data_IF_113088044531
#
_entry.id   IF_113088044531
#
_cell.length_a   1.000
_cell.length_b   1.000
_cell.length_c   1.000
_cell.angle_alpha   90.00
_cell.angle_beta   90.00
_cell.angle_gamma   90.00
#
_symmetry.space_group_name_H-M   'P 1'
#
loop_
_entity.id
_entity.type
_entity.pdbx_description
1 polymer ?
#
# COMPACT_ATOMS: atom_id res chain seq x y z
N UNK A 1 14.63 3.51 25.42
CA UNK A 1 13.49 3.02 24.91
C UNK A 1 12.50 3.86 25.74
N UNK A 2 11.30 4.00 24.90
CA UNK A 2 10.29 4.68 26.28
C UNK A 2 9.61 3.00 26.71
N UNK A 3 9.53 3.31 27.61
CA UNK A 3 8.55 2.44 28.01
C UNK A 3 7.18 2.64 28.45
N UNK A 4 6.17 2.37 27.32
CA UNK A 4 4.78 2.22 27.71
C UNK A 4 4.12 1.68 28.81
N UNK A 5 3.45 2.38 29.57
CA UNK A 5 2.83 1.16 30.32
C UNK A 5 1.67 0.99 29.76
N UNK A 6 1.52 -0.16 29.49
CA UNK A 6 0.24 -0.64 29.05
C UNK A 6 -1.06 -0.58 29.95
N UNK A 7 -2.02 -0.25 29.45
CA UNK A 7 -3.75 0.11 30.00
C UNK A 7 -4.07 -1.40 29.99
N UNK A 8 -4.08 -2.26 31.61
CA UNK A 8 -4.04 -4.01 31.61
C UNK A 8 -5.98 -3.71 31.82
N UNK A 9 -6.66 -2.96 31.97
CA UNK A 9 -8.01 -2.98 31.90
C UNK A 9 -8.37 -2.65 30.21
N UNK A 10 -7.71 -2.16 29.72
CA UNK A 10 -8.33 -1.94 28.14
C UNK A 10 -8.12 -3.68 27.59
N UNK A 11 -6.70 -3.95 27.98
CA UNK A 11 -6.05 -5.02 27.51
C UNK A 11 -7.31 -6.11 27.52
N UNK A 12 -7.45 -6.55 28.82
CA UNK A 12 -8.50 -7.24 29.30
C UNK A 12 -9.51 -7.28 28.72
N UNK A 13 -10.22 -5.91 28.73
CA UNK A 13 -11.42 -5.61 27.95
C UNK A 13 -11.45 -6.14 26.61
N UNK A 14 -9.86 -6.02 25.58
CA UNK A 14 -10.36 -6.48 24.34
C UNK A 14 -10.38 -8.09 24.31
N UNK A 15 -9.48 -8.63 24.88
CA UNK A 15 -9.00 -10.16 25.26
C UNK A 15 -10.53 -10.80 25.62
N UNK A 16 -11.18 -10.80 26.29
CA UNK A 16 -12.45 -11.11 27.00
C UNK A 16 -13.56 -10.54 26.18
N UNK A 17 -13.75 -9.58 25.16
CA UNK A 17 -15.25 -8.87 24.74
C UNK A 17 -14.71 -9.10 23.49
N UNK A 18 -13.08 -8.94 22.61
CA UNK A 18 -13.56 -8.47 21.21
C UNK A 18 -13.91 -6.45 21.01
N UNK A 19 -14.37 -6.32 22.04
CA UNK A 19 -15.04 -4.28 22.51
C UNK A 19 -13.92 -3.68 22.69
N UNK A 20 -13.13 -2.82 21.96
CA UNK A 20 -12.26 -1.93 22.35
C UNK A 20 -11.92 -0.64 21.85
N UNK A 21 -12.93 0.04 21.25
CA UNK A 21 -13.54 1.18 20.34
C UNK A 21 -12.47 2.08 21.43
N UNK A 22 -11.75 3.05 21.34
CA UNK A 22 -10.93 3.61 22.01
C UNK A 22 -10.30 3.15 22.79
N UNK A 23 -9.99 2.11 23.21
CA UNK A 23 -9.14 1.20 24.23
C UNK A 23 -7.92 2.04 23.81
N UNK A 24 -7.00 2.36 25.35
CA UNK A 24 -5.36 2.38 25.17
C UNK A 24 -4.84 1.45 24.73
N UNK A 25 -4.15 1.11 23.89
CA UNK A 25 -3.24 -0.34 23.68
C UNK A 25 -1.94 0.02 23.23
N UNK A 26 -1.42 0.81 23.85
CA UNK A 26 -0.09 1.72 23.16
C UNK A 26 1.06 0.79 24.29
N UNK A 27 1.98 0.65 23.11
CA UNK A 27 2.46 -0.73 23.42
C UNK A 27 2.33 -2.14 23.96
N UNK A 28 1.16 -2.64 23.61
CA UNK A 28 0.70 -3.84 24.30
C UNK A 28 1.13 -5.17 23.56
N UNK A 29 1.52 -6.07 24.04
CA UNK A 29 1.67 -7.74 23.07
C UNK A 29 0.77 -8.34 23.20
N UNK A 30 0.37 -8.02 22.17
CA UNK A 30 -0.87 -8.83 21.28
C UNK A 30 -0.32 -10.22 20.43
N UNK A 31 1.13 -10.75 20.48
CA UNK A 31 1.67 -11.52 19.63
C UNK A 31 0.51 -12.94 19.08
N UNK A 32 0.20 -12.93 18.14
CA UNK A 32 -0.32 -14.69 17.91
C UNK A 32 -1.83 -14.13 18.39
N UNK A 33 -2.33 -13.25 19.03
CA UNK A 33 -3.50 -12.69 19.48
C UNK A 33 -4.92 -13.58 18.46
N UNK A 34 -6.10 -13.86 18.69
CA UNK A 34 -6.96 -13.72 17.83
C UNK A 34 -7.90 -13.08 18.21
N UNK A 35 -8.12 -11.65 17.26
CA UNK A 35 -8.94 -10.52 17.44
C UNK A 35 -9.78 -10.55 16.39
N UNK A 36 -10.20 -11.68 15.39
CA UNK A 36 -10.75 -11.68 14.17
C UNK A 36 -12.25 -11.17 14.69
N UNK A 37 -12.78 -10.43 14.03
CA UNK A 37 -13.75 -9.12 13.85
C UNK A 37 -14.13 -8.40 15.42
N UNK A 38 -12.70 -7.66 15.92
CA UNK A 38 -13.01 -7.20 16.91
C UNK A 38 -13.20 -5.50 16.17
N UNK A 39 -13.80 -5.12 17.52
CA UNK A 39 -13.64 -3.55 17.74
C UNK A 39 -12.50 -3.09 18.34
N UNK A 40 -11.59 -2.37 16.86
CA UNK A 40 -10.78 -1.63 17.76
C UNK A 40 -10.92 -0.06 17.29
N UNK A 41 -12.11 0.18 16.47
CA UNK A 41 -12.15 1.65 16.22
C UNK A 41 -11.69 3.01 16.90
N UNK A 42 -11.12 3.42 16.42
CA UNK A 42 -10.47 4.68 16.85
C UNK A 42 -9.27 4.16 18.62
N UNK A 43 -8.63 3.00 18.32
CA UNK A 43 -8.05 2.68 19.61
C UNK A 43 -6.74 3.03 19.03
N UNK A 44 -5.92 3.50 20.39
CA UNK A 44 -4.44 3.69 20.97
C UNK A 44 -3.54 2.58 21.01
N UNK A 45 -2.96 2.30 19.84
CA UNK A 45 -1.99 1.22 18.83
C UNK A 45 -0.92 1.30 18.74
N UNK A 46 -0.12 2.64 19.43
CA UNK A 46 0.99 3.07 18.87
C UNK A 46 2.29 2.16 19.38
N UNK A 47 3.13 1.50 18.79
CA UNK A 47 4.00 0.59 18.98
C UNK A 47 3.46 -0.63 19.71
N UNK A 48 2.29 -1.07 19.43
CA UNK A 48 1.81 -2.12 19.46
C UNK A 48 2.18 -3.35 18.76
N UNK A 49 2.63 -4.36 19.67
CA UNK A 49 2.78 -5.87 18.70
C UNK A 49 1.64 -6.71 18.51
N UNK A 50 1.33 -6.84 17.28
CA UNK A 50 0.44 -7.95 16.71
C UNK A 50 0.82 -8.22 15.78
N UNK A 51 1.83 -9.07 15.76
CA UNK A 51 2.66 -10.13 15.07
C UNK A 51 1.95 -11.47 15.13
N UNK A 52 1.61 -12.11 14.05
CA UNK A 52 1.32 -13.13 13.59
C UNK A 52 0.07 -13.43 14.21
N UNK A 53 -1.14 -11.90 14.34
CA UNK A 53 -2.32 -11.87 15.06
C UNK A 53 -3.43 -12.33 13.97
N UNK A 54 -4.47 -12.94 14.59
CA UNK A 54 -5.63 -13.08 13.42
C UNK A 54 -6.21 -12.09 14.07
N UNK A 55 -6.39 -10.51 12.49
CA UNK A 55 -7.13 -9.29 12.76
C UNK A 55 -8.22 -9.84 11.86
N UNK A 56 -8.73 -10.97 11.22
CA UNK A 56 -9.68 -11.20 10.24
C UNK A 56 -10.80 -10.29 10.01
N UNK A 57 -11.13 -9.33 9.22
CA UNK A 57 -12.38 -8.60 10.03
C UNK A 57 -12.70 -7.21 10.87
N UNK A 58 -11.08 -7.40 11.57
CA UNK A 58 -11.43 -6.60 12.79
C UNK A 58 -11.80 -4.82 11.94
N UNK A 59 -12.17 -4.09 12.66
CA UNK A 59 -12.80 -2.94 12.77
C UNK A 59 -11.88 -2.12 13.14
N UNK A 60 -10.76 -1.71 12.75
CA UNK A 60 -9.83 -0.43 12.83
C UNK A 60 -9.94 1.22 12.43
N UNK A 61 -11.15 1.05 12.36
CA UNK A 61 -11.32 2.79 11.69
C UNK A 61 -11.05 3.52 12.50
N UNK A 62 -10.43 4.54 11.57
CA UNK A 62 -9.72 5.73 12.67
C UNK A 62 -8.66 5.32 13.53
N UNK A 63 -7.96 4.19 13.82
CA UNK A 63 -7.20 3.68 14.81
C UNK A 63 -5.22 4.24 15.11
N UNK A 64 -4.80 4.09 15.35
CA UNK A 64 -3.95 4.62 15.72
C UNK A 64 -2.64 3.74 15.85
N UNK A 65 -2.21 3.78 14.96
CA UNK A 65 -1.35 2.34 15.10
C UNK A 65 0.12 2.45 13.99
N UNK A 66 0.45 3.61 14.55
CA UNK A 66 2.04 4.18 14.10
C UNK A 66 2.96 3.13 14.98
N UNK A 67 3.58 2.85 13.85
CA UNK A 67 5.30 2.14 14.89
C UNK A 67 4.64 0.62 15.29
N UNK A 68 3.56 0.18 15.35
CA UNK A 68 3.07 -1.18 15.76
C UNK A 68 3.47 -1.77 14.91
N UNK A 69 4.44 -3.15 15.28
CA UNK A 69 4.57 -4.59 14.64
C UNK A 69 3.07 -5.59 14.15
N UNK A 70 3.21 -5.69 13.18
CA UNK A 70 2.26 -6.25 12.15
C UNK A 70 2.51 -7.27 11.33
N UNK A 71 3.58 -7.65 11.30
CA UNK A 71 4.41 -8.93 10.52
C UNK A 71 3.34 -9.96 10.99
N UNK A 72 3.25 -10.73 9.84
CA UNK A 72 2.63 -12.33 9.59
C UNK A 72 1.08 -11.89 10.08
N UNK A 73 0.86 -10.59 10.21
CA UNK A 73 -0.70 -11.04 10.86
C UNK A 73 -1.64 -11.13 9.57
N UNK A 74 -2.92 -11.80 10.33
CA UNK A 74 -3.75 -11.44 9.42
C UNK A 74 -5.10 -10.68 9.26
N UNK A 75 -4.91 -9.45 8.80
CA UNK A 75 -5.83 -8.39 8.66
C UNK A 75 -6.76 -8.76 7.05
N UNK A 76 -6.88 -9.81 6.61
CA UNK A 76 -8.18 -9.93 5.07
C UNK A 76 -9.29 -9.45 5.88
N UNK A 77 -10.05 -8.68 4.78
CA UNK A 77 -11.44 -8.15 5.27
C UNK A 77 -11.26 -6.92 6.52
N UNK A 78 -10.00 -6.56 6.47
CA UNK A 78 -9.90 -5.39 7.94
C UNK A 78 -10.47 -4.28 7.53
N UNK A 79 -11.22 -3.30 8.13
CA UNK A 79 -11.77 -1.85 8.07
C UNK A 79 -10.44 -1.44 8.49
N UNK A 80 -9.61 -0.81 7.79
CA UNK A 80 -8.39 0.25 7.85
C UNK A 80 -8.69 1.90 7.29
N UNK A 81 -9.76 2.06 7.31
CA UNK A 81 -9.88 3.60 6.92
C UNK A 81 -9.57 4.70 8.23
N UNK A 82 -8.77 5.42 6.93
CA UNK A 82 -8.14 6.42 8.02
C UNK A 82 -7.50 5.96 9.36
N UNK A 83 -6.81 4.51 8.80
CA UNK A 83 -6.35 4.91 10.25
C UNK A 83 -4.43 5.16 10.00
N UNK A 84 -4.24 5.43 11.37
CA UNK A 84 -2.43 5.95 10.93
C UNK A 84 -1.63 4.63 11.28
N UNK A 85 -0.86 4.07 9.76
CA UNK A 85 -0.27 3.39 10.03
C UNK A 85 1.24 3.81 9.75
N UNK A 86 1.46 5.00 9.75
CA UNK A 86 3.15 5.29 10.09
C UNK A 86 4.02 4.93 10.27
N UNK A 87 5.20 4.46 10.04
CA UNK A 87 6.24 3.73 9.92
C UNK A 87 6.31 1.90 10.78
N UNK A 88 4.50 1.51 10.34
CA UNK A 88 4.38 -0.17 10.94
C UNK A 88 5.18 -0.83 9.85
N UNK A 89 5.49 -2.31 10.78
CA UNK A 89 6.09 -2.94 10.07
C UNK A 89 4.87 -4.20 9.70
N UNK A 90 4.67 -4.36 8.29
CA UNK A 90 3.47 -4.96 8.01
C UNK A 90 3.94 -6.35 6.76
N UNK A 91 5.37 -6.57 7.06
CA UNK A 91 5.66 -7.43 6.25
C UNK A 91 5.27 -8.78 6.34
N UNK A 92 4.85 -9.37 4.81
CA UNK A 92 4.00 -10.49 4.66
C UNK A 92 2.97 -10.61 5.54
N UNK A 93 1.94 -9.57 6.09
CA UNK A 93 1.17 -9.64 6.00
C UNK A 93 -0.08 -9.87 5.08
N UNK A 94 -1.11 -10.18 5.54
CA UNK A 94 -2.37 -10.47 4.80
C UNK A 94 -3.36 -9.78 4.71
N UNK A 95 -3.45 -8.40 3.97
CA UNK A 95 -4.29 -7.45 3.69
C UNK A 95 -5.33 -8.01 2.07
N UNK A 96 -5.78 -9.19 1.92
CA UNK A 96 -6.80 -9.43 1.04
C UNK A 96 -7.91 -8.99 1.24
N UNK A 97 -8.17 -8.20 0.62
CA UNK A 97 -9.73 -7.37 0.49
C UNK A 97 -9.70 -6.50 1.46
N UNK A 98 -8.71 -6.22 2.13
CA UNK A 98 -8.98 -4.95 3.16
C UNK A 98 -9.62 -3.78 2.35
N UNK A 99 -10.29 -2.40 3.31
CA UNK A 99 -10.60 -1.59 2.87
C UNK A 99 -9.18 -0.42 4.49
N UNK A 100 -8.40 0.09 3.16
CA UNK A 100 -7.18 0.96 3.46
C UNK A 100 -7.83 2.49 2.90
N UNK A 101 -8.67 2.95 2.47
CA UNK A 101 -9.25 4.00 2.14
C UNK A 101 -8.77 4.88 3.48
N UNK A 102 -8.33 6.15 2.49
CA UNK A 102 -7.62 7.68 3.22
C UNK A 102 -6.85 7.45 4.12
N UNK A 103 -6.57 6.23 4.50
CA UNK A 103 -5.13 5.87 5.91
C UNK A 103 -4.05 6.24 5.23
N UNK A 104 -3.19 6.55 6.52
CA UNK A 104 -2.12 6.83 6.19
C UNK A 104 -0.58 6.07 6.59
N UNK A 105 0.01 5.43 5.36
CA UNK A 105 0.91 4.23 5.15
C UNK A 105 2.13 4.81 4.97
N UNK A 106 2.77 5.89 5.55
CA UNK A 106 3.99 6.79 5.31
C UNK A 106 5.33 5.98 6.01
N UNK A 107 5.83 5.45 4.80
CA UNK A 107 7.10 4.74 5.50
C UNK A 107 6.86 3.86 6.37
N UNK A 108 6.06 2.96 5.74
CA UNK A 108 5.35 1.51 6.32
C UNK A 108 6.13 0.32 5.34
N UNK A 109 6.46 -0.71 5.91
CA UNK A 109 7.10 -1.63 5.49
C UNK A 109 5.70 -2.65 5.28
N UNK A 110 5.60 -2.87 3.70
CA UNK A 110 4.73 -3.62 3.18
C UNK A 110 5.38 -5.14 2.48
N UNK A 111 6.56 -4.92 2.39
CA UNK A 111 7.17 -6.01 2.24
C UNK A 111 6.75 -7.39 1.81
N UNK A 112 7.41 -8.01 0.79
CA UNK A 112 5.85 -9.65 0.47
C UNK A 112 4.31 -9.67 0.78
N UNK A 113 3.63 -8.44 1.59
CA UNK A 113 2.10 -8.19 1.90
C UNK A 113 1.63 -8.46 0.95
N UNK A 114 0.46 -9.21 1.18
CA UNK A 114 -0.92 -9.53 -0.11
C UNK A 114 -2.10 -8.89 0.17
N UNK A 115 -2.13 -7.50 -0.40
CA UNK A 115 -3.11 -6.83 -0.48
C UNK A 115 -4.16 -7.35 -2.01
N UNK A 116 -4.02 -8.44 -2.24
CA UNK A 116 -4.79 -8.71 -3.97
C UNK A 116 -6.56 -7.94 -2.98
N UNK A 117 -7.30 -7.51 -3.99
CA UNK A 117 -8.39 -7.18 -4.19
C UNK A 117 -8.69 -6.01 -3.05
N UNK A 118 -7.50 -5.25 -2.59
CA UNK A 118 -7.73 -4.52 -1.11
C UNK A 118 -7.61 -3.20 -1.81
N UNK A 119 -8.72 -1.94 -1.19
CA UNK A 119 -8.84 -0.68 -1.21
C UNK A 119 -8.10 0.36 -0.70
N UNK A 120 -7.46 1.32 -1.23
CA UNK A 120 -6.37 2.15 -0.81
C UNK A 120 -6.92 3.06 -1.59
N UNK A 121 -7.66 3.41 -1.98
CA UNK A 121 -8.50 5.21 -2.43
C UNK A 121 -8.07 5.97 -1.53
N UNK A 122 -6.84 7.56 -2.20
CA UNK A 122 -6.59 8.16 -1.62
C UNK A 122 -5.64 8.08 -0.33
N UNK A 123 -5.44 6.32 0.33
CA UNK A 123 -4.47 6.14 0.90
C UNK A 123 -2.79 6.73 0.45
N UNK A 124 -2.03 7.32 1.95
CA UNK A 124 -0.65 7.78 1.50
C UNK A 124 0.27 6.59 1.93
N UNK A 125 0.72 6.22 0.59
CA UNK A 125 1.94 5.38 0.86
C UNK A 125 2.92 5.90 0.61
N UNK A 126 3.60 7.67 0.94
CA UNK A 126 4.98 7.96 0.42
C UNK A 126 6.01 7.17 1.23
N UNK A 127 6.79 6.75 -0.09
CA UNK A 127 8.10 6.20 0.62
C UNK A 127 7.34 4.58 1.31
N UNK A 128 6.68 4.40 1.09
CA UNK A 128 6.22 2.85 1.80
C UNK A 128 7.18 1.86 0.98
N UNK A 129 7.78 0.83 1.84
CA UNK A 129 8.29 -0.27 1.22
C UNK A 129 7.09 -1.40 0.92
N UNK A 130 7.05 -1.33 -0.53
CA UNK A 130 6.23 -2.53 -0.98
C UNK A 130 6.51 -3.38 -2.17
N UNK A 131 7.89 -3.73 -1.54
CA UNK A 131 8.90 -4.91 -2.59
C UNK A 131 8.56 -6.05 -2.23
N UNK A 132 7.79 -6.52 -3.63
CA UNK A 132 7.78 -8.16 -3.96
C UNK A 132 5.89 -8.15 -3.57
N UNK A 133 5.17 -7.31 -2.97
CA UNK A 133 3.91 -7.46 -2.25
C UNK A 133 2.85 -8.00 -3.85
N UNK A 134 2.07 -8.53 -3.43
CA UNK A 134 0.51 -8.29 -4.44
C UNK A 134 -0.16 -7.69 -3.89
N UNK A 135 -0.70 -7.34 -5.37
CA UNK A 135 -1.57 -5.61 -5.20
C UNK A 135 -2.25 -6.31 -6.47
N UNK A 136 -2.56 -7.46 -6.90
CA UNK A 136 -3.49 -7.68 -8.08
C UNK A 136 -4.63 -7.31 -7.75
N UNK A 137 -5.46 -6.64 -8.49
CA UNK A 137 -7.06 -6.00 -8.58
C UNK A 137 -7.02 -5.40 -7.69
N UNK A 138 -6.29 -4.92 -6.86
CA UNK A 138 -6.51 -3.33 -5.78
C UNK A 138 -7.05 -2.31 -6.79
N UNK A 139 -7.03 -1.68 -5.72
CA UNK A 139 -7.67 0.10 -5.65
C UNK A 139 -7.14 1.49 -5.35
N UNK A 140 -6.34 1.66 -6.04
CA UNK A 140 -5.45 2.61 -5.54
C UNK A 140 -5.85 3.87 -6.44
N UNK A 141 -6.99 4.25 -6.65
CA UNK A 141 -7.32 5.47 -7.08
C UNK A 141 -6.97 6.88 -6.29
N UNK A 142 -6.25 7.99 -6.95
CA UNK A 142 -5.76 8.86 -6.40
C UNK A 142 -5.06 8.74 -4.86
N UNK A 143 -4.47 7.55 -4.93
CA UNK A 143 -3.82 7.44 -3.55
C UNK A 143 -1.74 8.00 -3.90
N UNK A 144 -1.23 7.98 -2.94
CA UNK A 144 -0.13 8.70 -2.90
C UNK A 144 0.96 7.95 -2.53
N UNK A 145 1.30 7.65 -3.83
CA UNK A 145 3.16 6.57 -4.52
C UNK A 145 4.23 7.49 -4.72
N UNK A 146 4.47 8.50 -4.01
CA UNK A 146 5.46 9.05 -4.35
C UNK A 146 6.82 8.75 -3.60
N UNK A 147 7.74 8.16 -4.61
CA UNK A 147 8.83 7.49 -4.28
C UNK A 147 9.04 5.88 -2.95
N UNK A 148 7.76 5.58 -3.05
CA UNK A 148 7.20 4.43 -2.87
C UNK A 148 8.19 2.97 -3.66
N UNK A 149 8.40 2.26 -2.93
CA UNK A 149 9.35 1.29 -3.16
C UNK A 149 8.41 -0.47 -4.00
N UNK A 150 8.14 -0.44 -4.99
CA UNK A 150 7.37 -1.50 -5.27
C UNK A 150 8.06 -2.66 -6.62
N UNK A 151 9.56 -2.03 -6.83
CA UNK A 151 10.19 -3.27 -7.14
C UNK A 151 9.72 -4.99 -7.13
N UNK A 152 9.21 -5.21 -8.33
CA UNK A 152 9.22 -6.78 -8.57
C UNK A 152 7.65 -6.97 -7.53
N UNK A 153 6.98 -5.91 -7.25
CA UNK A 153 5.48 -6.24 -6.60
C UNK A 153 3.93 -6.92 -8.33
N UNK A 154 3.18 -7.64 -7.68
CA UNK A 154 2.36 -7.78 -8.53
C UNK A 154 1.07 -6.85 -8.59
N UNK A 155 0.60 -6.46 -9.86
CA UNK A 155 -0.13 -5.42 -9.91
C UNK A 155 -1.01 -5.64 -10.99
N UNK A 156 -1.10 -7.13 -11.44
CA UNK A 156 -2.35 -7.36 -12.18
C UNK A 156 -3.26 -6.72 -11.65
N UNK A 157 -3.74 -5.93 -13.01
CA UNK A 157 -5.29 -5.30 -13.35
C UNK A 157 -5.56 -4.45 -12.05
N UNK A 158 -4.25 -3.91 -11.56
CA UNK A 158 -4.80 -2.67 -10.31
C UNK A 158 -5.42 -1.39 -10.77
N UNK A 159 -6.07 -0.89 -10.47
CA UNK A 159 -6.60 0.74 -10.73
C UNK A 159 -5.71 1.92 -9.84
N UNK A 160 -4.94 2.53 -10.78
CA UNK A 160 -4.00 3.55 -10.33
C UNK A 160 -4.31 4.70 -10.64
N UNK A 161 -5.90 4.46 -11.22
CA UNK A 161 -6.00 5.78 -11.91
C UNK A 161 -5.84 7.48 -11.03
N UNK A 162 -5.27 8.24 -11.14
CA UNK A 162 -4.98 9.57 -10.97
C UNK A 162 -4.50 9.60 -9.22
N UNK A 163 -3.59 8.52 -9.51
CA UNK A 163 -2.76 8.42 -8.67
C UNK A 163 -1.20 8.67 -8.58
N UNK A 164 -0.68 8.91 -7.61
CA UNK A 164 0.93 10.04 -7.85
C UNK A 164 1.86 8.79 -7.84
N UNK A 165 2.61 8.39 -8.39
CA UNK A 165 3.62 7.89 -8.69
C UNK A 165 5.08 8.22 -9.20
N UNK A 166 4.81 9.47 -8.57
CA UNK A 166 6.64 9.97 -8.93
C UNK A 166 7.13 9.61 -8.08
N UNK A 167 8.83 9.45 -8.60
CA UNK A 167 9.94 9.05 -8.18
C UNK A 167 9.67 7.51 -7.40
N UNK A 168 8.85 6.85 -7.89
CA UNK A 168 8.58 5.49 -7.76
C UNK A 168 9.58 4.53 -8.21
N UNK A 169 9.49 3.43 -7.45
CA UNK A 169 11.00 2.06 -7.70
C UNK A 169 9.82 1.04 -8.26
N UNK A 170 9.46 1.14 -10.08
CA UNK A 170 8.78 0.24 -9.83
C UNK A 170 9.18 -0.77 -11.17
N UNK A 171 10.59 -1.24 -11.11
CA UNK A 171 12.10 -1.56 -11.93
C UNK A 171 10.98 -3.60 -11.59
N UNK A 172 10.78 -4.51 -12.93
CA UNK A 172 10.43 -5.43 -12.91
C UNK A 172 9.25 -6.20 -12.45
N UNK A 173 8.14 -4.83 -11.64
CA UNK A 173 6.80 -4.77 -11.65
C UNK A 173 5.92 -5.54 -12.61
N UNK A 174 5.14 -6.38 -12.09
CA UNK A 174 3.81 -6.58 -13.41
C UNK A 174 2.52 -5.89 -13.24
N UNK A 175 2.51 -5.24 -14.09
CA UNK A 175 1.26 -3.87 -14.24
C UNK A 175 0.59 -4.52 -15.29
N UNK A 176 0.55 -5.31 -15.70
CA UNK A 176 -0.47 -6.36 -17.11
C UNK A 176 -2.33 -5.87 -16.41
N UNK A 177 -3.11 -4.94 -18.18
CA UNK A 177 -3.91 -4.70 -17.66
C UNK A 177 -4.38 -3.62 -16.75
N UNK A 178 -3.44 -3.01 -16.09
CA UNK A 178 -3.39 -2.37 -14.89
C UNK A 178 -4.05 -0.70 -15.54
N UNK A 179 -4.68 0.06 -14.90
CA UNK A 179 -5.43 1.50 -15.59
C UNK A 179 -4.79 2.45 -14.34
N UNK A 180 -4.02 3.17 -15.21
CA UNK A 180 -2.59 3.96 -15.26
C UNK A 180 -3.81 5.58 -15.86
N UNK A 181 -4.98 5.69 -15.66
CA UNK A 181 -5.79 6.41 -16.84
C UNK A 181 -5.06 7.82 -15.58
N UNK A 182 -4.95 9.07 -16.69
CA UNK A 182 -4.32 10.05 -15.40
C UNK A 182 -3.61 10.08 -14.25
N UNK A 183 -2.55 9.51 -14.18
CA UNK A 183 -1.59 9.33 -13.32
C UNK A 183 -0.67 9.53 -13.70
N UNK A 184 0.17 9.87 -12.37
CA UNK A 184 1.54 10.86 -12.75
C UNK A 184 2.57 9.76 -12.22
N UNK A 185 3.51 9.68 -13.52
CA UNK A 185 4.88 8.82 -13.09
C UNK A 185 6.13 9.50 -14.01
N UNK A 186 6.16 10.62 -12.89
CA UNK A 186 7.22 12.06 -13.51
C UNK A 186 8.39 11.08 -12.48
N UNK A 187 9.58 11.06 -13.73
CA UNK A 187 10.81 10.37 -12.76
C UNK A 187 11.02 8.85 -12.09
N UNK A 188 9.56 8.68 -12.48
CA UNK A 188 9.57 6.79 -12.05
C UNK A 188 10.31 5.61 -13.04
N UNK A 189 10.85 4.94 -12.19
CA UNK A 189 11.61 3.66 -12.47
C UNK A 189 10.83 2.68 -12.69
N UNK A 190 10.84 2.38 -14.59
CA UNK A 190 9.96 1.37 -14.39
C UNK A 190 10.60 0.00 -15.76
N UNK A 191 12.03 0.23 -15.22
CA UNK A 191 13.02 -0.87 -16.19
C UNK A 191 12.47 -2.13 -16.11
N UNK A 192 12.01 -2.77 -16.91
CA UNK A 192 11.98 -4.48 -17.06
C UNK A 192 10.55 -4.61 -16.73
N UNK A 193 10.06 -3.43 -16.21
CA UNK A 193 8.43 -3.68 -15.88
C UNK A 193 7.54 -4.39 -16.79
N UNK A 194 6.35 -4.63 -16.66
CA UNK A 194 5.18 -5.47 -17.63
C UNK A 194 4.01 -4.52 -17.89
N UNK A 195 3.75 -3.74 -18.88
CA UNK A 195 2.84 -2.91 -18.76
C UNK A 195 2.29 -3.46 -20.20
N UNK A 196 2.08 -4.82 -20.28
CA UNK A 196 1.08 -5.21 -21.42
C UNK A 196 -0.05 -5.02 -21.33
N UNK A 197 -1.10 -4.71 -22.04
CA UNK A 197 -2.47 -4.22 -22.10
C UNK A 197 -2.83 -3.19 -21.47
N UNK A 198 -1.88 -2.57 -20.41
CA UNK A 198 -2.64 -1.67 -19.69
C UNK A 198 -2.55 -0.28 -20.52
N UNK A 199 -3.26 0.14 -19.67
CA UNK A 199 -3.89 1.80 -19.66
C UNK A 199 -3.26 2.93 -19.12
N UNK A 200 -2.51 3.67 -20.53
CA UNK A 200 -2.04 4.52 -19.80
C UNK A 200 -2.48 6.01 -20.02
N UNK A 201 -3.69 5.93 -20.49
CA UNK A 201 -4.27 7.17 -21.22
C UNK A 201 -3.63 8.31 -20.29
N UNK A 202 -3.51 9.22 -20.86
CA UNK A 202 -3.21 11.07 -20.42
C UNK A 202 -2.21 10.77 -19.31
N UNK A 203 -1.78 9.59 -19.05
CA UNK A 203 -0.22 9.57 -17.48
C UNK A 203 0.88 10.58 -18.30
N UNK A 204 1.16 10.97 -17.52
CA UNK A 204 2.61 11.92 -16.96
C UNK A 204 3.32 11.20 -17.02
N UNK A 205 4.35 10.65 -17.69
CA UNK A 205 5.76 9.92 -17.86
C UNK A 205 7.06 10.75 -18.03
N UNK A 206 6.72 12.19 -17.80
CA UNK A 206 8.04 12.95 -17.78
C UNK A 206 9.21 12.67 -16.83
N UNK A 207 10.22 12.15 -17.47
CA UNK A 207 11.39 11.97 -16.75
C UNK A 207 11.45 10.75 -16.16
N UNK A 208 10.33 9.63 -16.35
CA UNK A 208 10.71 8.32 -16.74
C UNK A 208 11.47 7.27 -16.85
N UNK A 209 12.18 6.49 -16.83
CA UNK A 209 12.65 5.13 -17.46
C UNK A 209 11.55 4.20 -17.33
N UNK A 210 11.68 3.85 -19.02
CA UNK A 210 11.24 2.85 -19.16
C UNK A 210 12.22 1.93 -20.01
N UNK A 211 13.01 1.53 -20.18
CA UNK A 211 13.87 0.54 -20.32
C UNK A 211 13.78 -0.79 -20.62
N UNK A 212 13.21 -1.10 -21.32
CA UNK A 212 12.59 -2.97 -21.39
C UNK A 212 11.97 -3.11 -21.31
N UNK A 213 11.04 -2.32 -21.36
CA UNK A 213 9.20 -2.30 -20.63
C UNK A 213 8.81 -3.04 -21.96
N UNK A 214 7.86 -3.70 -21.31
CA UNK A 214 7.45 -4.72 -22.51
C UNK A 214 5.58 -3.62 -22.62
N UNK A 215 5.40 -2.74 -23.65
CA UNK A 215 3.95 -2.00 -23.53
C UNK A 215 3.08 -2.58 -24.63
N UNK A 216 3.25 -4.25 -25.22
CA UNK A 216 2.69 -5.14 -25.84
C UNK A 216 0.97 -4.64 -25.63
N UNK A 217 0.00 -3.74 -26.40
CA UNK A 217 -0.95 -3.86 -26.27
C UNK A 217 -1.44 -2.27 -25.39
N UNK A 218 -0.57 -2.00 -24.90
CA UNK A 218 -0.59 -0.74 -24.11
C UNK A 218 -0.95 0.62 -24.85
N UNK A 219 -2.49 0.94 -23.63
CA UNK A 219 -2.70 1.93 -24.66
C UNK A 219 -1.97 3.74 -23.89
N UNK A 220 -1.82 4.20 -24.73
CA UNK A 220 -0.53 5.12 -24.78
C UNK A 220 -1.52 6.57 -25.12
N UNK A 221 -2.63 6.86 -25.44
CA UNK A 221 -3.28 7.80 -25.85
C UNK A 221 -3.22 8.95 -25.07
N UNK A 222 -3.05 9.80 -25.64
CA UNK A 222 -2.22 11.51 -24.92
C UNK A 222 -1.48 11.34 -23.87
N UNK A 223 -0.68 10.24 -23.51
CA UNK A 223 0.18 10.19 -22.69
C UNK A 223 1.52 11.30 -23.03
N UNK A 224 2.07 11.55 -21.58
CA UNK A 224 3.23 12.92 -21.85
C UNK A 224 4.01 12.39 -21.54
N UNK A 225 5.17 12.85 -22.52
CA UNK A 225 6.83 12.32 -22.44
C UNK A 225 7.42 13.75 -22.38
N UNK A 226 8.42 13.59 -22.01
CA UNK A 226 9.64 14.43 -21.44
C UNK A 226 10.68 14.43 -21.43
N UNK A 227 11.79 14.16 -21.93
CA UNK A 227 13.19 13.34 -21.18
C UNK A 227 13.29 12.18 -21.04
N UNK A 228 11.99 11.34 -21.57
CA UNK A 228 11.52 10.16 -20.77
C UNK A 228 12.36 9.34 -22.08
N UNK A 229 12.83 7.96 -21.08
CA UNK A 229 14.01 6.96 -21.62
C UNK A 229 12.71 5.94 -22.45
N UNK A 230 12.45 5.61 -23.36
CA UNK A 230 11.34 4.69 -24.27
C UNK A 230 11.92 3.00 -23.87
N UNK A 231 11.72 2.25 -24.30
CA UNK A 231 11.50 0.75 -24.01
C UNK A 231 13.23 0.24 -24.65
N UNK A 232 13.37 0.83 -26.15
CA UNK A 232 14.80 0.79 -27.05
C UNK A 232 15.80 1.55 -26.03
N UNK A 233 15.80 2.39 -25.55
CA UNK A 233 16.84 3.24 -24.41
C UNK A 233 16.80 4.52 -25.87
N UNK A 234 15.91 4.54 -26.47
CA UNK A 234 15.90 6.54 -26.52
C UNK A 234 15.11 7.12 -26.11
N UNK A 235 15.10 8.41 -26.46
CA UNK A 235 14.41 9.43 -25.38
C UNK A 235 13.64 10.08 -26.75
N UNK A 236 12.04 10.17 -26.00
CA UNK A 236 10.90 10.91 -25.92
C UNK A 236 10.77 12.50 -25.42
N UNK A 237 11.19 13.67 -26.59
CA UNK A 237 10.62 14.88 -26.01
C UNK A 237 10.09 15.97 -26.31
N UNK A 238 8.60 14.54 -27.16
CA UNK A 238 7.65 15.34 -27.73
C UNK A 238 6.94 16.15 -26.96
N UNK A 239 6.83 16.29 -25.75
CA UNK A 239 5.81 16.93 -24.67
C UNK A 239 6.92 17.81 -23.54
N UNK A 240 8.03 17.94 -24.35
CA UNK A 240 8.57 19.13 -23.83
C UNK A 240 8.04 20.68 -23.85
#
# INVERSE_FOLDING_TARGET
AETFAVNNDDLDRLQNTNECSKCDLVGADLRGANLSGANLKWARMTAANLADSNLSGVNMYGAHAGHAILTGANLARADLRGTNLKWTKMTAANLTKSDLSESDLLLTDLTDANLAGATLTRANLMRANLKRANLTGAILIRSNLIGARLARAKMTAANLTKANLSEVDLRLTNLTRADLTDATLWGAELAEANLSEANLTRANLKGANLKAVNLEGANLKETKYCKTTMPDGTKNNSGC
#
